data_IF_507309513357
#
_entry.id   IF_507309513357
#
_cell.length_a   1.000
_cell.length_b   1.000
_cell.length_c   1.000
_cell.angle_alpha   90.00
_cell.angle_beta   90.00
_cell.angle_gamma   90.00
#
_symmetry.space_group_name_H-M   'P 1'
#
loop_
_entity.id
_entity.type
_entity.pdbx_description
1 polymer ?
#
# COMPACT_ATOMS: atom_id res chain seq x y z
N UNK A 1 -61.04 -33.22 8.03
CA UNK A 1 -59.80 -34.27 7.93
C UNK A 1 -58.77 -33.25 8.15
N UNK A 2 -58.00 -33.03 9.60
CA UNK A 2 -56.86 -33.72 10.71
C UNK A 2 -55.85 -34.41 10.03
N UNK A 3 -54.42 -34.26 10.43
CA UNK A 3 -54.14 -34.42 11.15
C UNK A 3 -53.16 -33.58 11.28
N UNK A 4 -52.11 -32.97 12.03
CA UNK A 4 -51.43 -33.32 13.29
C UNK A 4 -50.24 -33.66 13.04
N UNK A 5 -48.57 -32.81 13.96
CA UNK A 5 -48.33 -33.25 14.31
C UNK A 5 -46.43 -32.22 14.41
N UNK A 6 -46.54 -31.70 15.40
CA UNK A 6 -45.31 -30.74 15.77
C UNK A 6 -43.85 -31.56 15.77
N UNK A 7 -42.48 -30.65 16.05
CA UNK A 7 -41.50 -30.28 15.87
C UNK A 7 -40.45 -31.80 16.51
N UNK A 8 -39.61 -31.46 16.47
CA UNK A 8 -37.64 -31.92 17.00
C UNK A 8 -37.30 -31.31 17.23
N UNK A 9 -36.78 -30.76 18.25
CA UNK A 9 -35.50 -30.31 19.08
C UNK A 9 -34.39 -31.34 19.35
N UNK A 10 -33.41 -30.85 19.03
CA UNK A 10 -31.91 -31.55 19.28
C UNK A 10 -31.38 -30.70 20.09
N UNK A 11 -31.10 -30.57 21.30
CA UNK A 11 -29.89 -29.75 22.52
C UNK A 11 -28.77 -30.60 22.43
N UNK A 12 -27.35 -30.32 22.12
CA UNK A 12 -26.66 -30.93 22.83
C UNK A 12 -25.62 -30.29 23.55
N UNK A 13 -25.72 -29.38 24.56
CA UNK A 13 -24.50 -29.26 25.35
C UNK A 13 -23.51 -29.89 25.58
N UNK A 14 -22.23 -29.35 25.31
CA UNK A 14 -21.05 -29.55 26.22
C UNK A 14 -20.68 -28.71 27.05
N UNK A 15 -20.40 -29.14 28.16
CA UNK A 15 -19.57 -27.65 29.08
C UNK A 15 -18.36 -28.23 29.50
N UNK A 16 -17.67 -27.10 30.00
CA UNK A 16 -16.77 -27.18 31.08
C UNK A 16 -15.30 -27.85 30.52
N UNK A 17 -13.84 -27.23 30.45
CA UNK A 17 -13.61 -26.14 32.01
C UNK A 17 -12.37 -25.24 31.69
N UNK A 18 -12.36 -24.55 32.58
CA UNK A 18 -11.43 -23.71 32.58
C UNK A 18 -9.59 -24.33 33.06
N UNK A 19 -8.52 -23.62 32.54
CA UNK A 19 -7.65 -23.06 33.05
C UNK A 19 -6.75 -22.04 32.83
N UNK A 20 -6.45 -21.28 34.18
CA UNK A 20 -5.84 -19.59 33.93
C UNK A 20 -4.13 -19.89 34.48
N UNK A 21 -3.51 -19.45 33.41
CA UNK A 21 -1.79 -19.26 33.97
C UNK A 21 -0.93 -17.87 33.33
N UNK A 22 -1.56 -16.88 34.67
CA UNK A 22 0.02 -15.97 34.28
C UNK A 22 1.36 -16.37 34.46
N UNK A 23 2.13 -16.17 34.06
CA UNK A 23 3.49 -16.27 34.10
C UNK A 23 4.25 -14.59 33.56
N UNK A 24 4.44 -14.47 34.34
CA UNK A 24 4.96 -12.31 34.60
C UNK A 24 6.35 -13.00 34.78
N UNK A 25 7.13 -12.69 34.40
CA UNK A 25 9.19 -11.98 34.31
C UNK A 25 9.79 -10.98 33.01
N UNK A 26 10.37 -9.98 33.63
CA UNK A 26 11.04 -10.00 34.22
C UNK A 26 12.36 -9.00 33.51
N UNK A 27 12.25 -7.20 33.67
CA UNK A 27 13.24 -6.56 33.54
C UNK A 27 14.48 -6.61 34.35
N UNK A 28 15.40 -7.28 33.46
CA UNK A 28 16.71 -6.46 33.84
C UNK A 28 17.49 -5.51 32.88
N UNK A 29 17.55 -4.91 33.95
CA UNK A 29 18.73 -3.56 33.45
C UNK A 29 20.06 -4.14 34.04
N UNK A 30 20.81 -3.84 32.47
CA UNK A 30 22.46 -3.78 32.59
C UNK A 30 23.19 -2.65 31.86
N UNK A 31 22.90 -1.64 32.47
CA UNK A 31 24.36 -0.75 32.78
C UNK A 31 25.52 -0.78 31.82
N UNK A 32 25.40 0.76 30.85
CA UNK A 32 26.66 1.16 30.74
C UNK A 32 27.93 1.08 31.77
N UNK A 33 29.35 0.71 31.35
CA UNK A 33 30.17 1.64 31.42
C UNK A 33 30.66 2.76 31.42
N UNK A 34 30.32 4.14 31.62
CA UNK A 34 31.58 5.47 31.44
C UNK A 34 32.86 5.12 31.98
N UNK A 35 34.52 5.30 31.22
CA UNK A 35 35.43 5.80 31.55
C UNK A 35 36.30 6.70 30.74
N UNK A 36 36.04 8.24 30.48
CA UNK A 36 37.08 8.59 30.26
C UNK A 36 38.93 8.74 30.50
N UNK A 37 39.56 8.57 30.06
CA UNK A 37 40.62 9.76 30.13
C UNK A 37 41.68 9.66 28.69
N UNK A 38 42.42 10.37 28.70
CA UNK A 38 43.52 11.28 27.54
C UNK A 38 45.00 10.53 27.76
N UNK A 39 45.11 10.11 26.52
CA UNK A 39 46.96 10.02 26.91
C UNK A 39 47.91 11.26 25.71
N UNK A 40 48.70 11.67 26.20
CA UNK A 40 49.29 13.35 25.54
C UNK A 40 49.86 13.09 24.19
N UNK A 41 50.13 13.77 23.66
CA UNK A 41 51.22 14.63 23.26
C UNK A 41 52.48 13.68 22.03
N UNK A 42 52.60 14.13 21.07
CA UNK A 42 53.81 14.25 20.35
C UNK A 42 53.64 15.56 19.43
N UNK A 43 54.76 16.53 19.60
CA UNK A 43 55.03 17.64 18.92
C UNK A 43 56.03 17.05 18.37
N UNK A 44 56.31 17.84 17.06
CA UNK A 44 57.32 18.32 15.73
C UNK A 44 56.56 18.84 14.93
N UNK A 45 56.61 20.38 14.31
CA UNK A 45 57.68 21.27 14.80
C UNK A 45 58.64 21.41 13.34
N UNK A 46 57.45 22.31 12.70
CA UNK A 46 58.35 22.76 11.62
C UNK A 46 58.35 24.89 12.03
N UNK A 47 58.80 25.61 11.36
CA UNK A 47 58.96 27.02 11.61
C UNK A 47 57.83 28.40 11.31
N UNK A 48 57.88 28.85 11.66
CA UNK A 48 57.19 30.50 11.36
C UNK A 48 58.15 31.34 10.46
N UNK A 49 57.21 31.91 10.44
CA UNK A 49 57.45 33.48 10.06
C UNK A 49 57.39 33.96 7.99
N UNK A 50 56.80 35.29 7.86
CA UNK A 50 55.77 36.17 8.38
C UNK A 50 55.53 36.76 7.49
N UNK A 51 54.13 38.33 7.39
CA UNK A 51 53.87 38.33 6.78
C UNK A 51 54.12 39.87 5.94
N UNK A 52 53.40 39.86 5.00
CA UNK A 52 53.27 41.64 4.22
C UNK A 52 53.68 41.78 2.90
N UNK A 53 53.02 41.70 1.97
CA UNK A 53 53.28 42.72 0.97
C UNK A 53 52.00 42.81 -0.08
N UNK A 54 51.68 44.50 -0.38
CA UNK A 54 50.37 44.44 -1.02
C UNK A 54 50.52 44.90 -2.13
N UNK A 55 49.41 44.92 -2.24
CA UNK A 55 48.47 45.73 -3.63
C UNK A 55 49.47 46.58 -4.46
N UNK A 56 49.28 46.41 -5.90
CA UNK A 56 48.24 47.37 -7.05
C UNK A 56 47.78 46.98 -8.09
N UNK A 57 46.67 46.76 -9.04
CA UNK A 57 45.88 47.29 -9.96
C UNK A 57 46.45 46.91 -11.24
N UNK A 58 45.63 46.22 -12.17
CA UNK A 58 45.04 46.75 -13.65
C UNK A 58 43.53 46.00 -14.23
N UNK A 59 42.69 47.01 -14.58
CA UNK A 59 41.43 46.41 -15.12
C UNK A 59 41.38 45.89 -16.44
N UNK A 60 40.47 45.05 -16.71
CA UNK A 60 39.86 44.67 -17.84
C UNK A 60 38.43 44.13 -17.80
N UNK A 61 37.64 45.08 -18.14
CA UNK A 61 36.17 44.70 -18.16
C UNK A 61 36.54 43.42 -19.59
N UNK A 62 35.38 42.61 -19.22
CA UNK A 62 35.00 42.37 -20.59
C UNK A 62 33.87 40.91 -20.10
N UNK A 63 32.49 41.56 -20.11
CA UNK A 63 31.06 40.80 -20.16
C UNK A 63 31.00 39.77 -20.45
N UNK A 64 30.67 38.45 -20.01
CA UNK A 64 29.56 38.06 -20.50
C UNK A 64 28.80 36.37 -19.35
N UNK A 65 27.30 36.13 -19.63
CA UNK A 65 27.06 35.26 -19.06
C UNK A 65 26.04 34.96 -17.38
N UNK A 66 24.73 35.09 -17.77
CA UNK A 66 23.53 34.64 -17.35
C UNK A 66 24.00 33.94 -16.14
N UNK A 67 23.25 34.32 -15.37
CA UNK A 67 23.36 33.75 -13.70
C UNK A 67 22.03 31.72 -14.30
N UNK A 68 22.89 30.98 -14.64
CA UNK A 68 22.15 29.72 -14.32
C UNK A 68 21.66 29.46 -12.65
N UNK A 69 20.35 29.33 -12.94
CA UNK A 69 20.05 29.38 -12.08
C UNK A 69 19.99 27.98 -11.30
N UNK A 70 20.18 27.54 -10.42
CA UNK A 70 20.43 26.15 -9.89
C UNK A 70 18.70 26.04 -9.69
N UNK A 71 18.23 25.06 -10.66
CA UNK A 71 17.10 24.71 -10.90
C UNK A 71 17.02 23.68 -9.60
N UNK A 72 16.45 24.21 -8.32
CA UNK A 72 16.27 23.12 -7.70
C UNK A 72 15.64 21.77 -8.23
N UNK A 73 15.75 21.08 -8.63
CA UNK A 73 14.84 19.64 -7.92
C UNK A 73 14.36 19.75 -6.98
N UNK A 74 13.39 20.11 -6.86
CA UNK A 74 12.59 19.80 -5.56
C UNK A 74 11.93 18.30 -5.83
N UNK A 75 12.43 17.52 -5.12
CA UNK A 75 12.06 15.77 -5.39
C UNK A 75 10.72 16.08 -4.52
N UNK A 76 9.51 16.13 -4.95
CA UNK A 76 8.34 15.87 -4.25
C UNK A 76 8.43 14.60 -3.72
N UNK A 77 9.19 14.21 -2.41
CA UNK A 77 8.88 13.19 -1.53
C UNK A 77 7.71 12.73 -1.79
N UNK A 78 6.99 11.67 -2.03
CA UNK A 78 6.22 11.36 -2.54
C UNK A 78 5.00 10.60 -1.66
N UNK A 79 4.35 11.34 -0.76
CA UNK A 79 3.66 10.77 0.58
C UNK A 79 3.40 9.07 0.30
N UNK A 80 3.87 8.32 1.60
CA UNK A 80 3.79 7.10 1.86
C UNK A 80 2.59 6.99 2.40
N UNK A 81 2.10 5.26 2.75
CA UNK A 81 1.03 4.35 2.98
C UNK A 81 2.00 4.68 4.60
N UNK A 82 2.79 4.99 4.97
CA UNK A 82 3.44 5.16 6.24
C UNK A 82 3.04 6.82 7.15
N UNK A 83 3.09 7.97 6.21
CA UNK A 83 3.31 9.36 6.09
C UNK A 83 1.74 9.24 6.50
N UNK A 84 0.65 8.46 6.32
CA UNK A 84 -0.94 8.86 6.84
C UNK A 84 -1.53 8.69 7.98
N UNK A 85 -2.02 9.52 9.06
CA UNK A 85 -1.94 9.53 10.04
C UNK A 85 -3.28 8.04 10.24
N UNK A 86 -3.59 7.73 11.93
CA UNK A 86 -4.77 6.74 11.84
C UNK A 86 -6.11 7.53 11.85
N UNK A 87 -6.05 8.69 12.23
CA UNK A 87 -7.26 9.85 11.97
C UNK A 87 -7.60 9.91 10.82
N UNK A 88 -6.71 10.02 9.79
CA UNK A 88 -6.84 10.61 8.45
C UNK A 88 -7.61 9.03 7.70
N UNK A 89 -7.32 7.99 8.13
CA UNK A 89 -7.47 6.38 7.10
C UNK A 89 -9.08 6.39 8.01
N UNK A 90 -9.00 6.57 9.21
CA UNK A 90 -10.22 5.74 9.83
C UNK A 90 -11.80 6.02 9.34
N UNK A 91 -12.22 4.85 8.99
CA UNK A 91 -14.16 5.16 8.63
C UNK A 91 -13.86 5.30 6.91
N UNK A 92 -12.51 5.49 6.64
CA UNK A 92 -12.11 6.42 4.94
C UNK A 92 -12.44 4.69 3.63
N UNK A 93 -13.19 5.12 2.78
CA UNK A 93 -12.31 4.27 2.00
C UNK A 93 -11.06 4.47 1.03
N UNK A 94 -10.69 3.57 0.79
CA UNK A 94 -9.31 3.26 0.42
C UNK A 94 -9.07 2.11 -1.04
N UNK A 95 -9.16 2.90 -1.78
CA UNK A 95 -8.90 2.26 -3.42
C UNK A 95 -7.46 1.47 -3.26
N UNK A 96 -7.24 0.32 -3.06
CA UNK A 96 -5.51 0.07 -3.26
C UNK A 96 -5.80 -0.90 -4.34
N UNK A 97 -4.40 -0.39 -5.58
CA UNK A 97 -3.75 -1.37 -6.72
C UNK A 97 -3.09 -1.78 -6.33
N UNK A 98 -3.16 -3.33 -6.13
CA UNK A 98 -2.49 -4.56 -5.72
C UNK A 98 -2.09 -5.13 -6.88
N UNK A 99 -0.85 -5.54 -6.37
CA UNK A 99 -0.64 -6.75 -8.09
C UNK A 99 -1.07 -7.96 -7.03
N UNK A 100 -2.16 -8.37 -7.86
CA UNK A 100 -2.62 -10.10 -7.77
C UNK A 100 -2.44 -10.79 -9.05
N UNK A 101 -1.43 -10.83 -9.50
CA UNK A 101 -1.66 -11.29 -11.08
C UNK A 101 -0.53 -12.71 -10.60
N UNK A 102 -1.29 -13.84 -10.21
CA UNK A 102 -0.34 -14.81 -9.74
C UNK A 102 -0.67 -15.75 -11.30
N UNK A 103 0.06 -16.63 -11.02
CA UNK A 103 -0.14 -18.28 -11.92
C UNK A 103 -0.84 -19.03 -11.49
N UNK A 104 -2.16 -19.19 -12.14
CA UNK A 104 -3.17 -20.00 -11.88
C UNK A 104 -2.84 -21.62 -12.42
N UNK A 105 -3.16 -22.62 -11.93
CA UNK A 105 -3.82 -24.00 -12.81
C UNK A 105 -4.74 -23.98 -13.32
N UNK A 106 -4.29 -25.40 -14.24
CA UNK A 106 -5.93 -25.57 -15.06
C UNK A 106 -6.95 -25.73 -13.73
N UNK A 107 -6.90 -26.06 -13.13
CA UNK A 107 -7.99 -26.24 -11.86
C UNK A 107 -8.44 -25.21 -11.26
N UNK A 108 -7.67 -23.82 -11.68
CA UNK A 108 -7.66 -22.41 -11.33
C UNK A 108 -6.99 -22.34 -9.46
N UNK A 109 -6.23 -23.16 -8.93
CA UNK A 109 -5.84 -23.14 -7.95
C UNK A 109 -4.41 -22.38 -8.06
N UNK A 110 -3.78 -21.58 -6.98
CA UNK A 110 -2.43 -20.65 -7.05
C UNK A 110 -1.27 -21.68 -7.10
N UNK A 111 -0.63 -21.74 -8.09
CA UNK A 111 0.87 -21.98 -7.79
C UNK A 111 1.62 -21.57 -7.46
N UNK A 112 1.93 -20.08 -7.45
CA UNK A 112 2.46 -19.13 -6.53
C UNK A 112 1.94 -17.91 -6.09
N UNK A 113 1.80 -17.70 -4.62
CA UNK A 113 1.58 -16.88 -3.88
C UNK A 113 2.25 -15.73 -3.31
N UNK A 114 3.52 -15.91 -3.53
CA UNK A 114 4.61 -14.59 -3.30
C UNK A 114 4.06 -13.29 -3.50
N UNK A 115 3.45 -12.65 -4.73
CA UNK A 115 2.70 -11.88 -5.51
C UNK A 115 1.84 -11.33 -4.16
N UNK A 116 0.80 -12.06 -3.83
CA UNK A 116 -0.39 -12.02 -2.79
C UNK A 116 0.24 -11.69 -1.18
N UNK A 117 1.51 -12.26 -1.12
CA UNK A 117 2.25 -12.43 0.28
C UNK A 117 2.68 -11.17 0.10
N UNK A 118 3.38 -10.01 -0.74
CA UNK A 118 3.91 -9.14 -0.83
C UNK A 118 3.04 -7.61 -0.74
N UNK A 119 1.35 -7.77 -1.02
CA UNK A 119 0.58 -6.95 -0.70
C UNK A 119 -0.04 -7.16 0.72
N UNK A 120 0.04 -8.29 1.21
CA UNK A 120 -0.13 -8.76 2.87
C UNK A 120 0.10 -7.01 3.96
N UNK A 121 1.28 -6.71 4.24
CA UNK A 121 1.43 -5.65 4.79
C UNK A 121 0.56 -4.72 5.04
N UNK A 122 0.33 -4.11 3.24
CA UNK A 122 -0.07 -2.58 2.99
C UNK A 122 -1.22 -3.10 3.59
N UNK A 123 -2.26 -3.84 2.79
CA UNK A 123 -3.35 -4.14 3.60
C UNK A 123 -3.76 -4.08 4.77
N UNK A 124 -2.70 -4.92 5.47
CA UNK A 124 -3.13 -5.25 7.15
C UNK A 124 -2.72 -3.90 7.92
N UNK A 125 -2.08 -2.57 7.35
CA UNK A 125 -1.44 -1.50 7.96
C UNK A 125 -2.75 -0.50 7.84
N UNK A 126 -3.40 -0.54 6.65
CA UNK A 126 -5.08 -0.09 6.43
C UNK A 126 -5.69 -0.49 7.06
N UNK A 127 -5.89 -2.16 7.06
CA UNK A 127 -7.39 -2.31 8.19
C UNK A 127 -6.64 -1.80 9.75
N UNK A 128 -6.05 -2.11 10.50
CA UNK A 128 -5.16 -1.83 11.48
C UNK A 128 -6.12 -0.38 12.03
N UNK A 129 -5.90 0.74 11.15
CA UNK A 129 -6.04 2.25 10.97
C UNK A 129 -7.31 2.24 10.71
N UNK A 130 -8.60 1.35 10.87
CA UNK A 130 -9.69 1.29 10.67
C UNK A 130 -9.85 1.44 9.33
N UNK A 131 -9.38 1.54 8.38
CA UNK A 131 -10.07 2.24 6.59
C UNK A 131 -10.48 0.81 6.22
N UNK A 132 -11.53 1.75 4.96
CA UNK A 132 -12.50 0.49 4.19
C UNK A 132 -12.01 0.38 3.44
N UNK A 133 -10.85 -0.99 2.94
CA UNK A 133 -10.25 -1.55 1.61
C UNK A 133 -11.21 -1.93 0.55
N UNK A 134 -10.73 -1.36 -0.28
CA UNK A 134 -11.09 -1.76 -1.78
C UNK A 134 -10.37 -2.06 -2.89
N UNK A 135 -9.83 -3.40 -3.03
CA UNK A 135 -8.42 -3.92 -3.58
C UNK A 135 -8.99 -3.91 -4.76
N UNK A 136 -7.96 -3.54 -5.64
CA UNK A 136 -8.08 -3.75 -7.21
C UNK A 136 -7.32 -4.29 -7.70
N UNK A 137 -7.06 -5.64 -8.88
CA UNK A 137 -6.07 -6.17 -9.53
C UNK A 137 -6.63 -6.43 -11.10
N UNK A 138 -5.44 -7.08 -11.35
CA UNK A 138 -5.71 -7.03 -13.03
C UNK A 138 -5.07 -9.05 -13.02
N UNK A 139 -6.00 -9.85 -13.86
CA UNK A 139 -5.64 -11.39 -13.91
C UNK A 139 -5.45 -11.64 -15.22
N UNK A 140 -3.93 -11.76 -15.73
CA UNK A 140 -4.17 -12.18 -16.92
C UNK A 140 -3.99 -11.02 -17.96
N UNK A 141 -4.42 -11.43 -19.04
CA UNK A 141 -4.90 -10.71 -20.18
C UNK A 141 -5.73 -11.43 -21.32
N UNK A 142 -7.39 -10.75 -20.27
CA UNK A 142 -8.64 -11.05 -20.83
C UNK A 142 -8.55 -10.16 -22.12
N UNK A 143 -9.54 -10.90 -23.32
CA UNK A 143 -10.01 -10.41 -24.61
C UNK A 143 -11.34 -9.77 -24.30
N UNK A 144 -12.24 -10.04 -23.22
CA UNK A 144 -13.90 -10.03 -22.88
C UNK A 144 -13.54 -10.70 -21.09
N UNK A 145 -15.10 -10.20 -20.75
CA UNK A 145 -15.48 -11.31 -19.68
C UNK A 145 -15.29 -12.38 -19.66
N UNK A 146 -14.38 -13.05 -18.90
CA UNK A 146 -13.98 -14.69 -18.98
C UNK A 146 -14.00 -15.37 -17.39
N UNK A 147 -14.56 -16.41 -17.03
CA UNK A 147 -14.56 -17.18 -15.89
C UNK A 147 -13.10 -16.98 -15.55
N UNK A 148 -12.55 -17.84 -16.73
CA UNK A 148 -10.84 -18.29 -16.04
C UNK A 148 -10.24 -16.95 -15.45
N UNK A 149 -10.29 -15.62 -16.06
CA UNK A 149 -9.45 -14.72 -15.93
C UNK A 149 -10.54 -14.12 -14.54
N UNK A 150 -11.28 -14.38 -13.42
CA UNK A 150 -12.06 -14.04 -12.41
C UNK A 150 -11.04 -13.74 -11.27
N UNK A 151 -10.83 -12.93 -10.19
CA UNK A 151 -10.39 -12.83 -9.22
C UNK A 151 -10.85 -14.05 -8.15
N UNK A 152 -12.39 -14.56 -8.25
CA UNK A 152 -12.60 -15.59 -7.44
C UNK A 152 -11.67 -16.51 -6.91
N UNK A 153 -10.61 -16.72 -7.38
CA UNK A 153 -9.65 -18.14 -6.72
C UNK A 153 -8.88 -17.34 -5.99
N UNK A 154 -8.66 -16.03 -5.42
CA UNK A 154 -7.93 -15.68 -4.62
C UNK A 154 -8.22 -14.87 -3.23
N UNK A 155 -9.76 -15.40 -3.41
CA UNK A 155 -10.71 -14.31 -2.03
C UNK A 155 -10.40 -15.83 -0.65
N UNK A 156 -10.15 -17.41 -1.23
CA UNK A 156 -9.74 -18.35 0.05
C UNK A 156 -8.24 -17.72 0.62
N UNK A 157 -7.14 -17.59 -0.38
CA UNK A 157 -6.14 -17.38 0.11
C UNK A 157 -5.79 -15.73 0.73
N UNK A 158 -6.37 -14.96 0.40
CA UNK A 158 -6.27 -13.33 0.97
C UNK A 158 -7.05 -13.33 2.41
N UNK A 159 -8.28 -14.41 2.45
CA UNK A 159 -8.64 -14.48 3.40
C UNK A 159 -8.10 -15.00 4.84
N UNK A 160 -7.46 -15.92 4.37
CA UNK A 160 -6.44 -17.26 4.95
C UNK A 160 -5.39 -16.18 5.40
N UNK A 161 -4.67 -15.60 4.90
CA UNK A 161 -3.58 -14.22 5.14
C UNK A 161 -3.73 -13.19 6.01
N UNK A 162 -4.95 -12.58 5.78
CA UNK A 162 -5.48 -11.57 6.29
C UNK A 162 -5.49 -11.95 7.39
N UNK A 163 -6.82 -13.04 7.89
CA UNK A 163 -7.35 -13.12 8.89
C UNK A 163 -8.71 -12.43 9.00
N UNK A 164 -9.19 -12.36 8.17
CA UNK A 164 -10.56 -12.19 8.32
C UNK A 164 -10.75 -12.35 6.47
N UNK A 165 -12.13 -12.64 6.78
CA UNK A 165 -13.37 -12.51 5.56
C UNK A 165 -13.14 -11.61 4.33
N UNK A 166 -12.50 -12.00 3.28
CA UNK A 166 -12.26 -10.92 1.92
C UNK A 166 -14.14 -11.09 1.15
N UNK A 167 -14.57 -9.79 1.12
CA UNK A 167 -15.91 -10.16 0.57
C UNK A 167 -15.47 -9.91 -1.13
N UNK A 168 -15.87 -10.39 -2.23
CA UNK A 168 -15.69 -10.27 -3.33
C UNK A 168 -16.99 -9.71 -3.73
N UNK A 169 -16.87 -8.75 -5.07
CA UNK A 169 -18.05 -7.83 -6.22
C UNK A 169 -18.05 -8.74 -7.07
N UNK A 170 -18.76 -9.28 -7.76
CA UNK A 170 -19.44 -9.58 -9.32
C UNK A 170 -18.78 -8.78 -10.19
N UNK A 171 -18.87 -7.25 -10.03
CA UNK A 171 -17.88 -6.37 -11.19
C UNK A 171 -17.08 -5.20 -10.13
N UNK A 172 -16.17 -4.58 -11.50
CA UNK A 172 -15.21 -3.78 -10.45
C UNK A 172 -16.37 -2.47 -10.97
N UNK A 173 -16.96 -2.24 -10.86
CA UNK A 173 -18.07 -0.84 -11.20
C UNK A 173 -19.43 -1.46 -11.42
N UNK A 174 -20.23 -0.23 -10.66
CA UNK A 174 -21.80 -0.16 -11.12
C UNK A 174 -22.64 -0.17 -9.46
N UNK A 175 -23.69 -0.22 -9.81
CA UNK A 175 -24.73 0.46 -8.76
C UNK A 175 -24.99 -0.93 -7.55
N UNK A 176 -24.36 -2.00 -7.74
CA UNK A 176 -24.13 -3.46 -6.92
C UNK A 176 -22.48 -3.09 -6.03
N UNK A 177 -21.74 -2.83 -7.15
CA UNK A 177 -20.52 -2.42 -6.43
C UNK A 177 -20.30 -0.67 -5.40
N UNK A 178 -21.37 -0.38 -5.63
CA UNK A 178 -21.17 1.16 -4.80
C UNK A 178 -22.05 0.67 -3.64
N UNK A 179 -23.05 0.02 -3.38
CA UNK A 179 -23.97 -0.85 -2.31
C UNK A 179 -23.19 -1.68 -1.59
N UNK A 180 -22.15 -2.22 -1.80
CA UNK A 180 -21.52 -2.91 -1.57
C UNK A 180 -20.20 -2.34 -0.59
N UNK A 181 -19.92 -1.39 -1.61
CA UNK A 181 -18.19 -0.57 -0.43
C UNK A 181 -19.24 -0.03 0.33
N UNK A 182 -20.52 0.83 0.25
CA UNK A 182 -21.36 1.27 1.91
C UNK A 182 -21.40 0.39 2.64
N UNK A 183 -21.78 -0.91 2.45
CA UNK A 183 -22.28 -1.52 3.57
C UNK A 183 -20.63 -2.30 4.34
N UNK A 184 -19.89 -1.84 3.69
CA UNK A 184 -18.54 -2.26 3.83
C UNK A 184 -18.21 -1.64 5.44
N UNK A 185 -18.27 -2.76 6.74
CA UNK A 185 -17.46 -2.03 7.78
C UNK A 185 -16.07 -1.56 8.08
N UNK A 186 -15.74 -1.17 9.27
CA UNK A 186 -14.24 -0.52 9.70
C UNK A 186 -13.65 -1.51 9.39
N UNK A 187 -12.57 -1.56 8.79
CA UNK A 187 -11.34 -2.92 8.81
C UNK A 187 -11.97 -3.70 7.63
N UNK A 188 -13.19 -3.94 6.85
CA UNK A 188 -13.34 -4.31 5.59
C UNK A 188 -12.64 -4.29 4.63
N UNK A 189 -12.48 -5.49 4.01
CA UNK A 189 -11.59 -6.16 2.85
C UNK A 189 -12.85 -6.49 1.62
N UNK A 190 -13.04 -5.64 0.31
CA UNK A 190 -13.49 -5.84 -0.65
C UNK A 190 -12.68 -6.26 -1.94
N UNK A 191 -12.88 -7.24 -2.51
CA UNK A 191 -11.97 -7.26 -3.88
C UNK A 191 -13.12 -7.02 -5.47
N UNK A 192 -12.73 -6.28 -5.67
CA UNK A 192 -13.38 -5.91 -6.79
C UNK A 192 -12.86 -7.06 -8.05
N UNK A 193 -13.85 -7.04 -9.00
CA UNK A 193 -13.45 -8.15 -9.77
C UNK A 193 -12.52 -7.64 -11.00
N UNK A 194 -11.96 -8.54 -11.80
CA UNK A 194 -10.96 -8.27 -12.77
C UNK A 194 -10.76 -6.60 -13.76
N UNK A 195 -10.32 -5.47 -13.29
CA UNK A 195 -10.63 -4.15 -14.32
C UNK A 195 -9.82 -4.49 -15.32
N UNK A 196 -9.60 -5.43 -15.89
CA UNK A 196 -8.86 -5.41 -17.56
C UNK A 196 -10.49 -6.08 -18.26
N UNK A 197 -11.37 -6.87 -18.11
CA UNK A 197 -12.52 -6.83 -18.23
C UNK A 197 -13.61 -5.96 -19.10
N UNK A 198 -12.77 -4.39 -18.60
CA UNK A 198 -12.88 -3.44 -19.35
C UNK A 198 -11.93 -2.99 -20.45
N UNK A 199 -12.46 -3.00 -21.36
CA UNK A 199 -11.54 -2.19 -22.70
C UNK A 199 -10.95 -0.91 -22.20
N UNK A 200 -11.74 -0.20 -21.64
CA UNK A 200 -11.54 1.15 -21.52
C UNK A 200 -10.50 1.94 -20.51
N UNK A 201 -10.02 0.17 -19.12
CA UNK A 201 -8.85 0.20 -18.35
C UNK A 201 -7.73 0.51 -18.96
N UNK A 202 -7.43 -0.22 -19.87
CA UNK A 202 -6.04 -0.25 -21.00
C UNK A 202 -5.99 1.15 -21.76
N UNK A 203 -6.97 2.09 -21.87
CA UNK A 203 -7.53 3.12 -22.73
C UNK A 203 -6.81 4.27 -21.75
N UNK A 204 -6.87 4.46 -20.59
CA UNK A 204 -6.68 5.36 -19.45
C UNK A 204 -8.22 6.25 -19.69
N UNK A 205 -9.49 5.43 -19.91
CA UNK A 205 -10.86 5.99 -20.22
C UNK A 205 -10.81 6.94 -18.68
N UNK A 206 -11.26 8.62 -19.34
CA UNK A 206 -11.50 9.06 -17.90
C UNK A 206 -12.81 9.05 -17.13
N UNK A 207 -13.80 8.43 -18.04
CA UNK A 207 -14.91 8.01 -17.51
C UNK A 207 -15.04 6.85 -16.71
N UNK A 208 -14.34 5.65 -16.97
CA UNK A 208 -13.64 4.82 -16.64
C UNK A 208 -13.15 4.81 -14.88
N UNK A 209 -12.31 5.74 -15.07
CA UNK A 209 -11.36 6.35 -13.99
C UNK A 209 -12.06 6.89 -13.16
N UNK A 210 -13.17 7.70 -13.68
CA UNK A 210 -14.33 8.66 -12.63
C UNK A 210 -15.28 7.54 -11.78
N UNK A 211 -15.53 6.38 -12.52
CA UNK A 211 -16.30 5.27 -11.87
C UNK A 211 -15.79 4.58 -10.50
N UNK A 212 -14.55 4.14 -10.96
CA UNK A 212 -13.29 3.66 -9.92
C UNK A 212 -12.93 4.66 -8.77
N UNK A 213 -13.14 6.20 -8.81
CA UNK A 213 -13.01 6.57 -8.37
C UNK A 213 -13.85 7.44 -7.55
N UNK A 214 -14.96 6.95 -7.68
CA UNK A 214 -16.53 7.48 -7.13
C UNK A 214 -16.39 6.34 -5.84
N UNK A 215 -15.72 5.49 -5.70
CA UNK A 215 -15.70 4.40 -4.77
C UNK A 215 -14.90 4.46 -3.61
N UNK A 216 -14.23 5.29 -3.85
CA UNK A 216 -13.32 5.84 -3.02
C UNK A 216 -12.73 7.33 -2.69
N UNK A 217 -11.64 7.39 -1.52
CA UNK A 217 -11.60 8.60 -1.17
C UNK A 217 -10.20 8.90 -1.39
N UNK A 218 -9.83 7.74 -0.83
CA UNK A 218 -7.99 7.95 -1.00
C UNK A 218 -7.68 7.10 -1.94
N UNK A 219 -6.35 6.50 -2.78
CA UNK A 219 -6.03 6.21 -3.64
C UNK A 219 -4.39 5.39 -3.14
N UNK A 220 -3.74 4.66 -2.50
CA UNK A 220 -2.85 4.00 -2.70
C UNK A 220 -2.58 2.93 -3.80
N UNK A 221 -1.30 3.15 -4.51
CA UNK A 221 -0.44 2.25 -5.61
C UNK A 221 0.12 1.38 -5.18
N UNK A 222 0.17 -0.59 -5.00
CA UNK A 222 0.93 -1.09 -4.51
C UNK A 222 1.30 -2.09 -5.75
N UNK A 223 1.15 -1.81 -6.95
CA UNK A 223 1.17 -2.62 -8.23
C UNK A 223 2.57 -1.98 -8.98
N UNK A 224 3.22 -1.89 -8.58
CA UNK A 224 4.58 -1.39 -9.54
C UNK A 224 5.13 -1.71 -10.52
N UNK A 225 4.76 -3.01 -10.86
CA UNK A 225 4.71 -3.95 -12.03
C UNK A 225 3.85 -3.11 -12.94
N UNK A 226 2.75 -2.27 -12.62
CA UNK A 226 1.90 -1.39 -13.60
C UNK A 226 2.02 -0.04 -13.84
N UNK A 227 2.36 0.03 -12.65
CA UNK A 227 3.12 1.72 -12.86
C UNK A 227 3.24 2.44 -13.99
N UNK A 228 4.17 1.94 -15.06
CA UNK A 228 4.80 2.25 -15.86
C UNK A 228 3.87 2.24 -16.95
N UNK A 229 2.58 1.63 -16.85
CA UNK A 229 1.67 1.77 -17.96
C UNK A 229 0.25 2.85 -17.53
N UNK A 230 -0.12 3.83 -18.29
CA UNK A 230 -0.95 4.82 -18.49
C UNK A 230 -2.29 4.44 -18.47
N UNK A 231 -2.80 3.49 -17.18
CA UNK A 231 -3.85 2.66 -17.23
C UNK A 231 -4.79 3.92 -16.23
N UNK A 232 -6.39 2.95 -16.74
CA UNK A 232 -7.80 4.08 -15.68
C UNK A 232 -6.95 3.91 -13.72
N UNK A 233 -7.09 2.31 -13.94
CA UNK A 233 -6.71 2.27 -12.01
C UNK A 233 -5.52 2.62 -11.60
N UNK A 234 -4.25 2.92 -12.70
CA UNK A 234 -3.04 3.48 -12.20
C UNK A 234 -2.68 4.52 -12.20
N UNK A 235 -3.17 5.24 -13.32
CA UNK A 235 -3.24 7.05 -13.82
C UNK A 235 -4.08 7.20 -13.51
N UNK A 236 -5.26 7.27 -14.37
CA UNK A 236 -6.54 8.01 -14.50
C UNK A 236 -7.07 8.20 -13.04
N UNK A 237 -7.57 7.58 -11.98
CA UNK A 237 -8.16 7.35 -10.58
C UNK A 237 -7.56 8.50 -10.35
N UNK A 238 -6.20 8.74 -10.31
CA UNK A 238 -5.28 9.87 -9.58
C UNK A 238 -5.64 11.02 -10.23
N UNK A 239 -6.10 11.18 -10.86
CA UNK A 239 -7.05 12.59 -11.26
C UNK A 239 -8.21 12.81 -10.18
N UNK A 240 -8.44 11.76 -10.39
CA UNK A 240 -9.73 12.48 -9.09
C UNK A 240 -9.81 11.75 -7.96
N UNK A 241 -8.90 11.41 -7.41
CA UNK A 241 -8.47 10.88 -5.86
C UNK A 241 -7.40 11.78 -5.32
N UNK A 242 -7.43 11.93 -4.49
CA UNK A 242 -6.66 12.91 -2.85
C UNK A 242 -6.83 12.51 -1.91
N UNK A 243 -5.94 12.31 -1.39
CA UNK A 243 -4.52 12.26 -1.78
C UNK A 243 -4.20 10.66 -2.34
N UNK A 244 -3.47 10.85 -2.87
CA UNK A 244 -2.55 9.44 -4.05
C UNK A 244 -1.30 9.55 -3.18
N UNK A 245 -0.82 8.23 -3.06
CA UNK A 245 0.15 7.68 -2.27
C UNK A 245 0.54 6.51 -2.73
N UNK A 246 1.97 6.31 -2.49
CA UNK A 246 2.48 5.11 -2.58
C UNK A 246 2.72 4.49 -1.57
N UNK A 247 3.00 3.36 -2.05
CA UNK A 247 3.06 2.12 -0.95
C UNK A 247 4.79 1.66 -0.49
N UNK A 248 5.24 1.91 0.75
CA UNK A 248 6.52 1.47 1.25
C UNK A 248 7.10 0.31 -0.09
N UNK A 249 6.49 -0.81 -0.69
CA UNK A 249 7.68 -1.48 -1.69
C UNK A 249 7.57 -0.44 -2.40
N UNK A 250 7.00 0.12 -3.20
CA UNK A 250 7.21 1.00 -4.26
C UNK A 250 8.44 2.21 -3.86
N UNK A 251 8.60 2.65 -2.72
CA UNK A 251 9.39 3.70 -2.04
C UNK A 251 10.86 3.01 -2.27
N UNK A 252 10.73 1.84 -1.96
CA UNK A 252 12.51 0.73 -1.70
C UNK A 252 12.55 0.63 -3.35
N UNK A 253 11.97 0.53 -4.47
CA UNK A 253 12.32 0.35 -5.77
C UNK A 253 12.13 1.51 -6.36
N UNK A 254 12.04 3.11 -6.08
CA UNK A 254 12.13 4.30 -6.67
C UNK A 254 13.17 5.09 -6.09
N UNK A 255 13.55 4.27 -4.75
CA UNK A 255 14.88 4.69 -4.25
C UNK A 255 16.26 4.43 -4.45
N UNK A 256 16.01 3.12 -5.83
CA UNK A 256 17.58 3.08 -6.18
C UNK A 256 17.12 2.83 -7.59
#
# INVERSE_FOLDING_TARGET
MASTTAPTTFSLLHSATASTSRTRASLSHVSLPSSLKPTALRCLGFSAADPLLALQVASKVRSFGSGKGVRGVVAMAKKSVGDLTAAELKGKKVFVRADLNVPLDDSQNITDDTRIRAAIPTIKHLIEKGAKVILSSHLGRPKGVTPKFSLAPLVPRLSELLGIQVVKAEDSIGPEVEKLVASLPEGGVLLLENVRFYKEEEKNDPEHAKKLAALADLYVNDAFGTAHRAHASTEGVTKFLRPSVADSNMQLMLAW
#
